data_IF_617129533114
#
_entry.id   IF_617129533114
#
_cell.length_a   1.000
_cell.length_b   1.000
_cell.length_c   1.000
_cell.angle_alpha   90.00
_cell.angle_beta   90.00
_cell.angle_gamma   90.00
#
_symmetry.space_group_name_H-M   'P 1'
#
loop_
_entity.id
_entity.type
_entity.pdbx_description
1 polymer ?
#
# COMPACT_ATOMS: atom_id res chain seq x y z
N UNK A 1 33.18 -4.73 31.35
CA UNK A 1 32.31 -5.73 30.43
C UNK A 1 31.65 -4.72 29.71
N UNK A 2 32.08 -5.04 28.66
CA UNK A 2 31.43 -4.29 27.25
C UNK A 2 29.86 -4.95 26.71
N UNK A 3 28.95 -4.53 26.78
CA UNK A 3 27.98 -4.78 26.30
C UNK A 3 28.48 -5.34 24.33
N UNK A 4 28.31 -6.65 23.95
CA UNK A 4 27.85 -6.95 22.59
C UNK A 4 27.19 -6.17 21.75
N UNK A 5 27.10 -5.94 20.88
CA UNK A 5 26.46 -5.13 19.93
C UNK A 5 25.14 -6.50 19.25
N UNK A 6 23.94 -5.26 19.87
CA UNK A 6 22.83 -6.31 19.48
C UNK A 6 22.53 -6.32 17.99
N UNK A 7 22.37 -7.82 17.24
CA UNK A 7 22.71 -7.95 15.77
C UNK A 7 21.27 -7.50 15.28
N UNK A 8 21.44 -6.22 15.07
CA UNK A 8 19.85 -6.28 14.35
C UNK A 8 19.82 -6.65 13.08
N UNK A 9 19.05 -7.39 12.45
CA UNK A 9 18.28 -7.98 11.27
C UNK A 9 17.80 -6.58 10.48
N UNK A 10 18.04 -6.19 9.72
CA UNK A 10 17.26 -5.45 8.78
C UNK A 10 16.98 -6.24 7.40
N UNK A 11 15.35 -6.46 7.07
CA UNK A 11 14.71 -6.86 6.20
C UNK A 11 14.22 -6.02 5.48
N UNK A 12 14.22 -5.98 3.92
CA UNK A 12 13.28 -5.19 2.94
C UNK A 12 12.27 -6.05 2.76
N UNK A 13 11.01 -5.65 2.77
CA UNK A 13 9.72 -5.57 2.55
C UNK A 13 9.08 -5.10 1.44
N UNK A 14 8.16 -6.09 0.79
CA UNK A 14 7.80 -5.62 -0.77
C UNK A 14 6.23 -4.36 -0.25
N UNK A 15 7.33 -3.38 -0.02
CA UNK A 15 6.07 -2.66 0.54
C UNK A 15 4.77 -1.98 -0.50
N UNK A 16 5.32 -2.31 -1.63
CA UNK A 16 4.26 -1.78 -2.91
C UNK A 16 3.49 -2.89 -2.72
N UNK A 17 3.87 -4.23 -2.60
CA UNK A 17 2.40 -5.28 -2.82
C UNK A 17 1.70 -5.38 -1.61
N UNK A 18 2.56 -4.53 -0.81
CA UNK A 18 1.36 -4.64 0.79
C UNK A 18 0.44 -3.38 0.92
N UNK A 19 1.06 -2.85 0.50
CA UNK A 19 0.33 -0.81 -0.01
C UNK A 19 -0.83 -1.42 -0.81
N UNK A 20 -0.92 -1.73 -2.06
CA UNK A 20 -1.81 -2.36 -3.64
C UNK A 20 -2.89 -3.42 -2.68
N UNK A 21 -2.63 -4.45 -1.67
CA UNK A 21 -3.70 -5.29 -1.26
C UNK A 21 -4.16 -4.50 -0.37
N UNK A 22 -3.39 -3.67 0.47
CA UNK A 22 -4.41 -2.60 1.68
C UNK A 22 -5.31 -1.76 0.93
N UNK A 23 -4.80 -1.13 -0.03
CA UNK A 23 -5.62 -0.44 -1.06
C UNK A 23 -6.57 -1.20 -1.95
N UNK A 24 -6.70 -2.35 -2.54
CA UNK A 24 -8.01 -3.19 -2.57
C UNK A 24 -8.83 -3.62 -1.79
N UNK A 25 -7.96 -4.42 -0.40
CA UNK A 25 -8.80 -4.35 0.64
C UNK A 25 -9.88 -3.22 1.30
N UNK A 26 -9.47 -2.17 1.06
CA UNK A 26 -10.16 -0.81 1.66
C UNK A 26 -11.35 -0.98 0.45
N UNK A 27 -10.92 -1.18 -1.13
CA UNK A 27 -11.90 -1.09 -2.09
C UNK A 27 -11.84 0.17 -2.65
N UNK A 28 -10.81 1.32 -2.36
CA UNK A 28 -10.52 2.57 -2.79
C UNK A 28 -10.95 3.14 -4.10
N UNK A 29 -10.83 2.56 -5.17
CA UNK A 29 -11.38 2.38 -6.57
C UNK A 29 -13.06 2.97 -6.34
N UNK A 30 -13.68 1.70 -5.55
CA UNK A 30 -14.65 1.78 -5.51
C UNK A 30 -15.63 2.82 -5.02
N UNK A 31 -15.01 3.46 -3.80
CA UNK A 31 -14.84 4.39 -3.16
C UNK A 31 -14.82 5.79 -3.59
N UNK A 32 -13.56 5.84 -4.54
CA UNK A 32 -13.54 7.36 -5.52
C UNK A 32 -14.97 7.55 -6.46
N UNK A 33 -15.03 6.37 -7.53
CA UNK A 33 -15.67 6.30 -8.38
C UNK A 33 -17.43 6.62 -7.41
N UNK A 34 -17.81 5.92 -6.81
CA UNK A 34 -18.67 6.67 -5.87
C UNK A 34 -19.06 7.55 -5.32
N UNK A 35 -17.87 8.25 -5.21
CA UNK A 35 -18.11 9.77 -4.25
C UNK A 35 -17.89 10.96 -5.71
N UNK A 36 -17.09 10.61 -7.19
CA UNK A 36 -16.70 11.47 -7.79
C UNK A 36 -17.34 11.30 -9.40
N UNK A 37 -18.04 10.30 -9.66
CA UNK A 37 -18.78 9.51 -10.36
C UNK A 37 -17.87 8.97 -11.38
N UNK A 38 -17.92 8.44 -12.49
CA UNK A 38 -17.39 7.41 -13.32
C UNK A 38 -16.99 8.73 -14.49
N UNK A 39 -16.11 8.47 -15.52
CA UNK A 39 -15.87 8.79 -16.37
C UNK A 39 -14.78 8.08 -17.47
N UNK A 40 -15.48 7.53 -18.99
CA UNK A 40 -15.13 6.72 -20.05
C UNK A 40 -13.85 6.75 -20.44
N UNK A 41 -13.37 8.07 -19.97
CA UNK A 41 -11.71 8.06 -20.16
C UNK A 41 -10.85 8.29 -18.84
N UNK A 42 -11.20 7.85 -18.26
CA UNK A 42 -10.63 8.24 -16.67
C UNK A 42 -10.33 6.47 -15.96
N UNK A 43 -9.15 6.39 -15.86
CA UNK A 43 -8.79 4.85 -15.29
C UNK A 43 -8.03 5.13 -13.89
N UNK A 44 -8.62 4.92 -12.89
CA UNK A 44 -8.54 5.00 -11.37
C UNK A 44 -7.52 4.31 -10.97
N UNK A 45 -6.53 3.90 -9.97
CA UNK A 45 -5.68 2.93 -9.34
C UNK A 45 -5.31 3.69 -8.32
N UNK A 46 -5.12 2.74 -6.91
CA UNK A 46 -5.18 3.47 -5.70
C UNK A 46 -3.82 2.82 -5.18
N UNK A 47 -2.95 2.12 -6.35
CA UNK A 47 -1.66 1.53 -6.46
C UNK A 47 -1.00 0.93 -7.31
#
# INVERSE_FOLDING_TARGET
>A
MTASPIDIRVQDIDHCGIVAGICDEMNLVEQINRLLGTHSQEIISAG
#
